data_IF_284940494736
#
_entry.id   IF_284940494736
#
_cell.length_a   1.000
_cell.length_b   1.000
_cell.length_c   1.000
_cell.angle_alpha   90.00
_cell.angle_beta   90.00
_cell.angle_gamma   90.00
#
_symmetry.space_group_name_H-M   'P 1'
#
loop_
_entity.id
_entity.type
_entity.pdbx_description
1 polymer ?
#
# COMPACT_ATOMS: atom_id res chain seq x y z
N UNK A 1 61.53 4.76 -80.65
CA UNK A 1 60.44 3.92 -79.83
C UNK A 1 60.98 3.32 -79.19
N UNK A 2 60.36 3.35 -77.91
CA UNK A 2 60.31 2.47 -76.62
C UNK A 2 61.73 1.51 -76.22
N UNK A 3 62.07 1.75 -75.06
CA UNK A 3 62.96 0.54 -74.26
C UNK A 3 62.56 0.39 -73.17
N UNK A 4 62.05 -0.64 -72.89
CA UNK A 4 61.54 -1.19 -71.53
C UNK A 4 62.58 -1.36 -70.43
N UNK A 5 62.28 -0.77 -69.59
CA UNK A 5 63.49 -1.61 -67.94
C UNK A 5 62.27 -1.73 -66.92
N UNK A 6 61.96 -2.71 -66.41
CA UNK A 6 61.76 -3.43 -65.32
C UNK A 6 62.44 -3.25 -63.99
N UNK A 7 61.65 -2.74 -63.21
CA UNK A 7 62.41 -2.78 -62.07
C UNK A 7 61.15 -3.87 -60.87
N UNK A 8 62.04 -4.84 -60.29
CA UNK A 8 60.95 -5.34 -58.90
C UNK A 8 61.65 -4.79 -58.01
N UNK A 9 60.37 -4.07 -57.10
CA UNK A 9 59.85 -3.82 -55.68
C UNK A 9 60.12 -5.00 -54.84
N UNK A 10 61.30 -5.17 -53.85
CA UNK A 10 61.19 -6.09 -52.92
C UNK A 10 60.29 -5.56 -51.39
N UNK A 11 59.22 -6.23 -51.52
CA UNK A 11 58.13 -5.67 -50.56
C UNK A 11 58.64 -6.26 -49.17
N UNK A 12 59.22 -5.11 -48.28
CA UNK A 12 59.60 -5.23 -46.56
C UNK A 12 58.67 -5.57 -45.76
N UNK A 13 57.20 -5.69 -46.20
CA UNK A 13 55.98 -5.93 -45.57
C UNK A 13 55.76 -7.40 -44.99
N UNK A 14 56.04 -8.64 -45.19
CA UNK A 14 55.99 -9.78 -45.21
C UNK A 14 56.18 -10.32 -44.48
N UNK A 15 57.74 -10.25 -43.56
CA UNK A 15 58.06 -10.62 -42.19
C UNK A 15 57.26 -9.98 -40.96
N UNK A 16 57.07 -8.84 -41.06
CA UNK A 16 56.50 -8.02 -40.11
C UNK A 16 55.16 -8.57 -40.01
N UNK A 17 54.41 -8.54 -40.84
CA UNK A 17 52.91 -9.47 -40.78
C UNK A 17 52.50 -10.86 -39.93
N UNK A 18 53.48 -11.55 -40.18
CA UNK A 18 53.88 -13.08 -39.59
C UNK A 18 53.92 -13.17 -38.13
N UNK A 19 54.82 -11.61 -37.90
CA UNK A 19 55.35 -12.04 -36.46
C UNK A 19 54.22 -11.37 -35.75
N UNK A 20 52.79 -10.37 -36.46
CA UNK A 20 52.14 -10.05 -36.15
C UNK A 20 50.70 -10.80 -35.58
N UNK A 21 50.82 -12.22 -36.88
CA UNK A 21 49.51 -12.61 -36.65
C UNK A 21 50.09 -14.46 -35.33
N UNK A 22 51.24 -14.02 -35.66
CA UNK A 22 51.70 -15.27 -34.73
C UNK A 22 51.61 -14.57 -33.03
N UNK A 23 52.09 -13.41 -33.09
CA UNK A 23 51.58 -12.57 -31.50
C UNK A 23 50.51 -12.37 -31.15
N UNK A 24 49.40 -12.57 -32.55
CA UNK A 24 47.81 -12.94 -32.02
C UNK A 24 47.42 -13.94 -31.63
N UNK A 25 47.86 -15.12 -32.44
CA UNK A 25 47.45 -16.79 -31.84
C UNK A 25 47.99 -16.89 -30.62
N UNK A 26 49.07 -16.21 -30.33
CA UNK A 26 49.77 -16.61 -29.16
C UNK A 26 49.19 -15.83 -27.97
N UNK A 27 48.92 -14.74 -27.77
CA UNK A 27 47.92 -14.18 -27.21
C UNK A 27 46.20 -14.76 -27.31
N UNK A 28 46.15 -14.80 -28.12
CA UNK A 28 44.52 -16.08 -28.10
C UNK A 28 44.29 -17.13 -27.39
N UNK A 29 45.78 -18.15 -27.69
CA UNK A 29 46.30 -19.38 -27.00
C UNK A 29 46.27 -19.48 -25.30
N UNK A 30 46.35 -17.71 -24.84
CA UNK A 30 47.29 -17.92 -23.64
C UNK A 30 45.73 -17.30 -23.23
N UNK A 31 44.94 -16.73 -24.05
CA UNK A 31 43.53 -16.52 -22.69
C UNK A 31 42.23 -17.60 -23.23
N UNK A 32 42.25 -18.44 -23.86
CA UNK A 32 42.18 -19.78 -23.92
C UNK A 32 42.16 -20.49 -23.02
N UNK A 33 43.71 -20.61 -22.67
CA UNK A 33 44.39 -21.37 -21.80
C UNK A 33 44.32 -20.77 -20.41
N UNK A 34 43.77 -19.41 -19.69
CA UNK A 34 43.31 -19.11 -18.82
C UNK A 34 42.00 -18.89 -17.77
N UNK A 35 41.68 -19.85 -19.62
CA UNK A 35 39.82 -19.78 -18.97
C UNK A 35 39.68 -21.15 -19.01
N UNK A 36 41.05 -21.96 -18.99
CA UNK A 36 40.40 -23.80 -18.47
C UNK A 36 40.65 -23.78 -17.00
N UNK A 37 39.57 -23.76 -16.21
CA UNK A 37 39.07 -23.67 -14.84
C UNK A 37 38.03 -24.34 -14.75
N UNK A 38 37.45 -25.19 -14.49
CA UNK A 38 36.33 -25.79 -14.04
C UNK A 38 35.12 -25.63 -14.11
N UNK A 39 34.56 -26.57 -15.06
CA UNK A 39 32.96 -27.24 -15.49
C UNK A 39 32.39 -27.26 -13.80
N UNK A 40 32.26 -26.40 -13.53
CA UNK A 40 30.45 -26.82 -12.00
C UNK A 40 29.94 -27.20 -12.94
N UNK A 41 29.87 -28.75 -12.90
CA UNK A 41 28.42 -29.39 -13.37
C UNK A 41 27.46 -28.87 -12.86
N UNK A 42 26.05 -28.49 -13.80
CA UNK A 42 24.56 -27.78 -13.43
C UNK A 42 24.57 -28.88 -11.97
N UNK A 43 23.84 -28.02 -11.14
CA UNK A 43 23.44 -28.67 -9.81
C UNK A 43 22.02 -29.51 -10.89
N UNK A 44 22.39 -30.88 -10.05
CA UNK A 44 20.96 -32.04 -10.19
C UNK A 44 20.05 -31.61 -9.87
N UNK A 45 18.94 -31.64 -10.98
CA UNK A 45 17.41 -31.03 -10.72
C UNK A 45 16.87 -31.49 -9.29
N UNK A 46 17.49 -32.37 -8.62
CA UNK A 46 17.49 -32.42 -7.14
C UNK A 46 17.96 -31.56 -6.32
N UNK A 47 19.44 -30.99 -6.84
CA UNK A 47 19.98 -30.30 -5.86
C UNK A 47 19.78 -28.76 -6.08
N UNK A 48 19.12 -28.35 -7.32
CA UNK A 48 18.22 -26.95 -7.38
C UNK A 48 16.72 -26.84 -6.81
N UNK A 49 15.77 -28.08 -6.68
CA UNK A 49 14.77 -28.56 -6.18
C UNK A 49 14.90 -28.49 -4.70
N UNK A 50 16.32 -28.75 -4.15
CA UNK A 50 16.62 -28.94 -2.81
C UNK A 50 17.31 -27.37 -2.33
N UNK A 51 17.41 -27.12 -3.13
CA UNK A 51 18.30 -25.24 -2.56
C UNK A 51 16.90 -24.26 -2.56
N UNK A 52 15.80 -24.62 -3.43
CA UNK A 52 14.64 -24.03 -3.56
C UNK A 52 13.59 -24.35 -2.62
N UNK A 53 13.72 -25.34 -2.27
CA UNK A 53 13.09 -26.21 -0.90
C UNK A 53 13.36 -25.74 0.45
N UNK A 54 15.07 -25.47 0.31
CA UNK A 54 15.51 -24.72 1.83
C UNK A 54 15.47 -22.91 1.80
N UNK A 55 15.47 -22.48 0.22
CA UNK A 55 15.08 -21.21 0.61
C UNK A 55 13.70 -20.61 0.98
N UNK A 56 12.53 -21.42 0.43
CA UNK A 56 11.18 -21.85 0.39
C UNK A 56 10.94 -21.58 2.32
N UNK A 57 11.92 -23.12 2.74
CA UNK A 57 11.67 -22.99 4.01
C UNK A 57 12.76 -22.16 4.71
N UNK A 58 13.50 -21.48 4.50
CA UNK A 58 13.87 -20.52 5.04
C UNK A 58 12.99 -18.96 5.10
N UNK A 59 12.16 -18.64 3.87
CA UNK A 59 11.24 -17.77 3.86
C UNK A 59 10.21 -18.17 4.63
N UNK A 60 9.66 -19.20 4.49
CA UNK A 60 8.47 -19.48 5.70
C UNK A 60 8.76 -19.18 6.87
N UNK A 61 9.84 -19.62 7.87
CA UNK A 61 10.38 -19.26 8.99
C UNK A 61 10.33 -17.29 9.38
N UNK A 62 10.81 -16.56 8.02
CA UNK A 62 10.85 -15.33 8.07
C UNK A 62 8.64 -15.20 7.86
N UNK A 63 8.28 -15.86 7.46
CA UNK A 63 6.92 -15.22 7.07
C UNK A 63 5.87 -15.20 8.04
N UNK A 64 6.12 -15.50 9.52
CA UNK A 64 5.36 -15.62 10.33
C UNK A 64 5.26 -14.20 11.10
N UNK A 65 4.42 -13.72 10.97
CA UNK A 65 3.63 -12.54 11.82
C UNK A 65 3.50 -12.90 13.17
N UNK A 66 4.40 -12.27 14.04
CA UNK A 66 4.78 -12.52 15.40
C UNK A 66 3.50 -12.14 16.54
N UNK A 67 2.49 -13.00 16.38
CA UNK A 67 1.06 -13.18 17.32
C UNK A 67 1.65 -13.40 18.98
N UNK A 68 0.66 -12.89 19.73
CA UNK A 68 0.54 -13.60 20.97
C UNK A 68 -0.26 -14.44 20.77
N UNK A 69 0.48 -15.47 20.75
CA UNK A 69 -0.52 -16.74 21.32
C UNK A 69 -1.34 -17.24 22.70
N UNK A 70 -1.27 -16.23 22.96
CA UNK A 70 -2.57 -16.24 24.38
C UNK A 70 -3.75 -15.30 23.75
N UNK A 71 -3.75 -14.39 23.22
CA UNK A 71 -4.59 -13.95 22.52
C UNK A 71 -5.80 -14.80 22.06
N UNK A 72 -6.90 -14.48 22.08
CA UNK A 72 -8.18 -14.81 21.42
C UNK A 72 -9.24 -14.19 20.64
N UNK A 73 -8.76 -13.99 19.88
CA UNK A 73 -10.02 -12.73 18.95
C UNK A 73 -11.45 -13.08 19.32
N UNK A 74 -11.75 -12.03 19.62
CA UNK A 74 -13.17 -11.61 19.72
C UNK A 74 -13.63 -10.86 19.03
N UNK A 75 -14.62 -11.37 18.18
CA UNK A 75 -15.44 -11.05 16.91
C UNK A 75 -16.87 -10.74 17.42
N UNK A 76 -17.71 -9.18 16.84
CA UNK A 76 -19.18 -9.18 17.50
C UNK A 76 -19.79 -10.22 16.66
N UNK A 77 -21.24 -10.84 17.36
CA UNK A 77 -22.25 -11.34 17.22
C UNK A 77 -22.85 -10.56 15.60
N UNK A 78 -22.26 -11.65 14.92
CA UNK A 78 -22.55 -10.83 13.36
C UNK A 78 -24.40 -10.85 12.73
N UNK A 79 -25.28 -9.96 12.28
CA UNK A 79 -26.54 -9.79 12.59
C UNK A 79 -26.56 -10.52 10.49
N UNK A 80 -27.80 -10.76 9.86
CA UNK A 80 -28.32 -11.23 9.03
C UNK A 80 -27.38 -10.13 7.48
N UNK A 81 -27.64 -8.85 7.66
CA UNK A 81 -27.05 -8.12 6.66
C UNK A 81 -25.79 -8.66 7.06
N UNK A 82 -24.95 -8.37 7.86
CA UNK A 82 -23.69 -8.46 8.21
C UNK A 82 -22.86 -9.73 7.55
N UNK A 83 -23.75 -10.51 8.18
CA UNK A 83 -23.50 -12.14 7.51
C UNK A 83 -23.66 -12.47 5.97
N UNK A 84 -24.64 -11.61 5.06
CA UNK A 84 -24.48 -11.60 3.85
C UNK A 84 -23.61 -10.83 3.09
N UNK A 85 -22.79 -10.00 4.24
CA UNK A 85 -21.84 -9.02 3.41
C UNK A 85 -20.19 -9.62 3.44
N UNK A 86 -20.41 -10.14 4.62
CA UNK A 86 -19.34 -11.37 4.48
C UNK A 86 -18.99 -12.28 3.87
N UNK A 87 -20.10 -13.11 3.15
CA UNK A 87 -20.10 -13.85 2.04
C UNK A 87 -20.13 -13.16 0.74
N UNK A 88 -20.47 -12.20 0.61
CA UNK A 88 -20.28 -11.32 -0.81
C UNK A 88 -18.88 -11.16 -0.95
N UNK A 89 -18.21 -11.09 0.67
CA UNK A 89 -16.44 -10.86 -0.13
C UNK A 89 -15.47 -11.93 -0.70
N UNK A 90 -16.46 -13.23 -0.16
CA UNK A 90 -15.97 -14.49 -0.99
C UNK A 90 -16.36 -14.45 -2.41
N UNK A 91 -16.83 -13.05 -3.20
CA UNK A 91 -17.12 -13.25 -4.92
C UNK A 91 -16.22 -12.85 -5.22
N UNK A 92 -15.60 -13.54 -6.49
CA UNK A 92 -14.58 -13.22 -7.21
C UNK A 92 -14.80 -11.84 -8.06
N UNK A 93 -13.58 -11.15 -8.10
CA UNK A 93 -13.43 -9.89 -9.11
C UNK A 93 -14.64 -9.79 -10.35
N UNK A 94 -15.22 -8.94 -10.66
CA UNK A 94 -16.13 -8.70 -11.52
C UNK A 94 -15.22 -8.37 -12.52
N UNK A 95 -16.11 -8.42 -13.78
CA UNK A 95 -15.19 -7.41 -15.47
C UNK A 95 -13.65 -8.40 -15.66
N UNK A 96 -13.58 -9.47 -15.01
CA UNK A 96 -12.65 -10.58 -15.56
C UNK A 96 -12.97 -11.06 -17.04
N UNK A 97 -14.09 -10.89 -17.71
CA UNK A 97 -14.29 -11.33 -19.24
C UNK A 97 -13.68 -10.21 -19.99
N UNK A 98 -13.79 -9.06 -19.27
CA UNK A 98 -13.44 -8.01 -20.13
C UNK A 98 -12.21 -7.23 -19.82
N UNK A 99 -11.46 -8.02 -18.93
CA UNK A 99 -10.14 -7.75 -18.89
C UNK A 99 -9.17 -8.93 -18.47
N UNK A 100 -9.08 -9.80 -19.21
CA UNK A 100 -9.09 -11.48 -18.77
C UNK A 100 -7.21 -11.70 -18.52
N UNK A 101 -6.60 -11.04 -18.47
CA UNK A 101 -4.87 -11.55 -18.81
C UNK A 101 -4.46 -10.36 -17.80
N UNK A 102 -4.84 -9.90 -16.21
CA UNK A 102 -3.89 -8.92 -15.84
C UNK A 102 -2.55 -9.53 -16.04
N UNK A 103 -1.24 -8.39 -15.82
CA UNK A 103 0.05 -8.84 -16.03
C UNK A 103 0.36 -9.43 -15.14
N UNK A 104 1.44 -10.15 -14.86
CA UNK A 104 2.39 -10.72 -14.03
C UNK A 104 2.70 -9.96 -12.92
N UNK A 105 2.46 -9.69 -11.77
CA UNK A 105 2.97 -8.87 -11.13
C UNK A 105 2.15 -7.78 -10.95
N UNK A 106 1.20 -7.74 -11.46
CA UNK A 106 -0.07 -6.28 -11.84
C UNK A 106 -0.24 -5.58 -10.14
N UNK A 107 0.09 -4.23 -10.82
CA UNK A 107 -0.27 -3.76 -9.16
C UNK A 107 -1.71 -3.44 -8.70
N UNK A 108 -2.07 -3.69 -7.60
CA UNK A 108 -3.14 -3.90 -6.96
C UNK A 108 -3.45 -2.50 -6.08
N UNK A 109 -4.78 -2.04 -6.78
CA UNK A 109 -5.14 -0.89 -5.98
C UNK A 109 -6.46 -0.75 -5.08
N UNK A 110 -6.31 -0.03 -3.39
CA UNK A 110 -7.09 -0.32 -2.94
C UNK A 110 -7.91 0.93 -2.40
N UNK A 111 -9.66 1.21 -3.21
CA UNK A 111 -9.86 2.42 -2.62
C UNK A 111 -11.12 1.98 -1.78
N UNK A 112 -10.51 2.56 -0.41
CA UNK A 112 -11.44 2.14 0.42
C UNK A 112 -12.29 3.52 0.77
N UNK A 113 -13.44 3.33 0.97
CA UNK A 113 -15.03 4.68 1.17
C UNK A 113 -15.63 4.38 2.14
N UNK A 114 -15.97 5.37 2.71
CA UNK A 114 -17.10 5.54 3.78
C UNK A 114 -18.25 5.11 2.89
N UNK A 115 -18.55 7.06 2.82
CA UNK A 115 -20.11 7.08 2.80
C UNK A 115 -20.00 8.32 1.91
N UNK A 116 -19.22 9.14 1.26
CA UNK A 116 -19.39 10.39 0.28
C UNK A 116 -19.57 9.61 -0.96
N UNK A 117 -20.59 9.62 -1.24
CA UNK A 117 -21.29 9.25 -2.82
C UNK A 117 -21.20 10.51 -4.36
N UNK A 118 -20.90 11.57 -3.80
CA UNK A 118 -20.38 12.71 -4.64
C UNK A 118 -18.81 12.71 -4.89
N UNK A 119 -18.02 11.97 -3.54
CA UNK A 119 -16.60 12.45 -3.67
C UNK A 119 -15.69 10.64 -4.18
N UNK A 120 -17.10 9.81 -4.22
CA UNK A 120 -16.70 8.51 -5.15
C UNK A 120 -16.65 8.64 -6.27
N UNK A 121 -17.99 9.06 -6.85
CA UNK A 121 -18.14 9.39 -8.66
C UNK A 121 -16.48 9.96 -8.79
N UNK A 122 -16.16 11.13 -8.53
CA UNK A 122 -15.19 11.57 -8.80
C UNK A 122 -14.09 11.20 -8.36
N UNK A 123 -13.32 10.32 -7.73
CA UNK A 123 -12.23 9.67 -7.69
C UNK A 123 -12.73 8.68 -8.99
N UNK A 124 -13.76 7.87 -8.95
CA UNK A 124 -13.96 6.85 -10.20
C UNK A 124 -13.60 7.26 -11.59
N UNK A 125 -13.74 8.74 -11.24
CA UNK A 125 -13.93 9.09 -12.88
C UNK A 125 -12.41 9.59 -13.33
N UNK A 126 -11.89 10.11 -12.32
CA UNK A 126 -10.67 10.25 -12.34
C UNK A 126 -10.05 9.06 -12.66
N UNK A 127 -9.75 7.93 -11.97
CA UNK A 127 -9.38 6.69 -12.26
C UNK A 127 -9.81 6.25 -13.65
N UNK A 128 -10.71 6.58 -13.78
CA UNK A 128 -10.79 5.95 -15.45
C UNK A 128 -10.40 6.19 -16.62
N UNK A 129 -9.28 7.91 -16.09
CA UNK A 129 -8.55 8.84 -17.08
C UNK A 129 -7.04 7.76 -16.73
N UNK A 130 -7.08 7.33 -15.53
CA UNK A 130 -5.45 6.28 -15.38
C UNK A 130 -5.03 5.70 -16.71
N UNK A 131 -3.79 5.99 -17.29
CA UNK A 131 -3.07 5.68 -18.22
C UNK A 131 -2.91 4.16 -17.88
N UNK A 132 -3.10 2.92 -18.60
CA UNK A 132 -2.81 1.59 -17.85
C UNK A 132 -3.60 1.14 -16.56
N UNK A 133 -4.82 1.76 -16.73
CA UNK A 133 -5.80 1.22 -15.09
C UNK A 133 -6.56 0.09 -15.50
N UNK A 134 -6.39 -0.64 -16.81
CA UNK A 134 -7.16 -1.28 -17.43
C UNK A 134 -6.43 -2.89 -16.60
N UNK A 135 -4.89 -2.56 -16.59
CA UNK A 135 -3.50 -3.88 -16.03
C UNK A 135 -4.14 -3.86 -14.64
N UNK A 136 -4.94 -3.12 -14.06
CA UNK A 136 -4.98 -3.31 -11.79
C UNK A 136 -6.28 -3.74 -11.93
N UNK A 137 -6.17 -4.76 -10.76
CA UNK A 137 -7.19 -5.09 -9.70
C UNK A 137 -7.48 -4.10 -8.79
N UNK A 138 -8.90 -3.33 -9.16
CA UNK A 138 -8.93 -2.51 -8.01
C UNK A 138 -10.18 -2.84 -7.21
N UNK A 139 -9.47 -2.67 -6.11
CA UNK A 139 -10.10 -3.51 -4.46
C UNK A 139 -11.11 -2.13 -3.91
N UNK A 140 -12.44 -2.37 -3.99
CA UNK A 140 -13.23 -1.35 -3.36
C UNK A 140 -13.60 -2.01 -1.83
N UNK A 141 -12.90 -1.01 -0.57
CA UNK A 141 -13.07 -1.32 0.41
C UNK A 141 -14.49 -0.55 1.10
N UNK A 142 -15.30 -0.67 1.17
CA UNK A 142 -16.25 -0.25 2.23
C UNK A 142 -16.35 -0.34 3.76
N UNK A 143 -17.13 0.42 4.55
CA UNK A 143 -16.96 0.44 5.86
C UNK A 143 -18.35 0.03 6.29
N UNK A 144 -18.91 -1.10 5.91
CA UNK A 144 -20.12 -1.42 6.26
C UNK A 144 -20.90 -1.16 4.34
N UNK A 145 -22.06 -0.82 4.65
CA UNK A 145 -22.87 -1.19 3.35
C UNK A 145 -23.62 -0.23 3.22
N UNK A 146 -23.64 0.69 1.97
CA UNK A 146 -24.22 2.29 1.91
C UNK A 146 -24.94 1.86 0.08
N UNK A 147 -26.16 1.74 -0.12
CA UNK A 147 -26.37 1.53 -1.44
C UNK A 147 -26.27 2.46 -2.75
N UNK A 148 -25.79 3.31 -2.37
CA UNK A 148 -25.90 4.81 -3.45
C UNK A 148 -24.38 4.22 -3.37
N UNK A 149 -23.28 4.15 -2.44
CA UNK A 149 -21.55 3.56 -2.67
C UNK A 149 -21.64 2.66 -3.17
N UNK A 150 -22.58 1.24 -3.28
CA UNK A 150 -22.73 -0.09 -4.27
C UNK A 150 -22.79 0.00 -5.68
N UNK A 151 -23.65 0.98 -5.78
CA UNK A 151 -24.57 1.18 -6.49
C UNK A 151 -23.34 2.09 -7.58
N UNK A 152 -22.45 3.05 -7.25
CA UNK A 152 -21.80 3.50 -7.60
C UNK A 152 -20.51 2.84 -8.15
N UNK A 153 -19.98 1.75 -7.51
CA UNK A 153 -18.94 0.68 -8.05
C UNK A 153 -19.41 -0.05 -8.43
N UNK A 154 -20.70 -1.12 -8.75
CA UNK A 154 -21.08 -1.74 -9.67
C UNK A 154 -20.76 -0.98 -11.03
N UNK A 155 -21.09 0.25 -11.64
CA UNK A 155 -20.84 0.82 -12.60
C UNK A 155 -19.71 0.88 -13.32
N UNK A 156 -18.49 0.80 -12.20
CA UNK A 156 -16.90 0.37 -12.83
C UNK A 156 -16.78 -0.84 -13.82
N UNK A 157 -16.23 -0.12 -15.17
CA UNK A 157 -16.52 -0.79 -16.29
C UNK A 157 -14.80 -0.72 -16.89
N UNK A 158 -13.98 -0.59 -16.33
CA UNK A 158 -12.30 0.14 -16.80
C UNK A 158 -11.46 -0.58 -16.52
N UNK A 159 -11.74 -1.70 -15.47
CA UNK A 159 -10.68 -2.56 -14.51
C UNK A 159 -11.70 -3.80 -14.23
N UNK A 160 -10.91 -4.74 -13.62
CA UNK A 160 -11.40 -6.02 -12.66
C UNK A 160 -11.40 -4.80 -10.99
N UNK A 161 -12.41 -5.42 -11.14
CA UNK A 161 -13.15 -4.62 -9.40
C UNK A 161 -13.33 -5.80 -8.94
N UNK A 162 -12.94 -5.62 -7.53
CA UNK A 162 -13.73 -6.62 -6.48
C UNK A 162 -14.12 -6.00 -5.29
N UNK A 163 -14.76 -6.10 -4.90
CA UNK A 163 -15.29 -5.32 -3.71
C UNK A 163 -15.54 -5.72 -2.50
N UNK A 164 -15.10 -5.52 -1.59
CA UNK A 164 -14.88 -5.70 -0.17
C UNK A 164 -15.93 -4.98 0.86
N UNK A 165 -16.76 -5.71 1.98
CA UNK A 165 -17.43 -5.38 2.67
C UNK A 165 -17.11 -5.11 4.36
N UNK A 166 -16.44 -4.37 5.00
CA UNK A 166 -16.31 -4.42 6.22
C UNK A 166 -17.35 -4.70 7.38
N UNK A 167 -17.90 -6.12 8.03
CA UNK A 167 -18.61 -6.84 7.97
C UNK A 167 -18.98 -6.58 9.94
N UNK A 168 -17.84 -5.80 9.96
CA UNK A 168 -18.05 -5.34 11.78
C UNK A 168 -17.74 -3.45 11.84
N UNK A 169 -18.43 -3.18 10.47
CA UNK A 169 -18.62 -1.70 10.54
C UNK A 169 -19.39 -1.37 11.73
N UNK A 170 -19.45 -0.33 12.66
CA UNK A 170 -20.36 0.32 13.39
C UNK A 170 -21.92 0.46 12.97
N UNK A 171 -21.91 0.87 11.29
CA UNK A 171 -22.88 0.99 10.72
C UNK A 171 -23.56 0.06 10.42
N UNK A 172 -23.34 -1.55 10.96
CA UNK A 172 -24.55 -2.96 10.78
C UNK A 172 -24.87 -3.03 12.15
N UNK A 173 -25.06 -2.34 12.79
CA UNK A 173 -24.96 -2.53 14.35
C UNK A 173 -25.66 -1.59 14.63
N UNK A 174 -27.25 -1.21 14.73
CA UNK A 174 -27.78 -0.06 14.92
C UNK A 174 -28.18 -0.29 16.69
N UNK A 175 -28.07 -1.34 17.64
CA UNK A 175 -28.53 -1.98 18.89
C UNK A 175 -27.39 -2.51 19.41
N UNK A 176 -26.05 -2.23 19.02
CA UNK A 176 -24.79 -3.11 19.87
C UNK A 176 -24.02 -2.63 18.98
N UNK A 177 -23.16 -3.34 20.69
CA UNK A 177 -21.14 -2.87 19.95
C UNK A 177 -20.88 -3.82 18.58
N UNK A 178 -20.30 -3.25 17.80
CA UNK A 178 -19.89 -2.00 17.77
C UNK A 178 -20.34 -0.58 17.29
N UNK A 179 -21.50 -0.41 17.13
CA UNK A 179 -22.53 0.22 16.92
C UNK A 179 -22.54 1.43 18.27
N UNK A 180 -23.71 2.31 18.52
CA UNK A 180 -24.25 2.66 19.66
C UNK A 180 -25.18 1.33 20.56
N UNK A 181 -24.48 0.91 21.59
CA UNK A 181 -25.35 -0.02 22.26
C UNK A 181 -26.24 0.39 23.70
N UNK A 182 -27.58 0.24 23.94
CA UNK A 182 -28.62 0.57 25.30
C UNK A 182 -27.56 0.56 26.48
N UNK A 183 -27.09 1.52 26.86
CA UNK A 183 -26.43 1.22 27.79
C UNK A 183 -24.88 1.81 28.12
N UNK A 184 -24.62 2.56 26.64
CA UNK A 184 -23.06 2.82 26.57
C UNK A 184 -23.29 4.38 27.20
N UNK A 185 -22.04 4.74 27.51
CA UNK A 185 -21.91 5.75 28.28
C UNK A 185 -21.75 7.06 27.21
N UNK A 186 -21.82 8.19 27.48
CA UNK A 186 -22.06 9.34 26.20
C UNK A 186 -21.54 10.53 26.90
N UNK A 187 -20.76 11.50 25.54
CA UNK A 187 -20.28 12.47 26.02
C UNK A 187 -19.25 12.03 27.71
N UNK A 188 -19.55 13.05 28.77
CA UNK A 188 -18.74 13.23 30.13
C UNK A 188 -19.62 12.43 31.19
N UNK A 189 -20.35 11.51 30.44
CA UNK A 189 -21.14 10.66 31.59
C UNK A 189 -19.70 9.72 32.69
N UNK A 190 -19.98 9.74 33.74
CA UNK A 190 -19.63 8.73 34.74
C UNK A 190 -20.39 7.50 34.37
N UNK A 191 -19.64 6.25 34.41
CA UNK A 191 -20.12 5.18 34.03
C UNK A 191 -20.96 4.58 35.45
N UNK A 192 -20.40 5.24 37.22
CA UNK A 192 -20.64 4.62 38.60
C UNK A 192 -22.02 5.41 38.40
N UNK A 193 -22.16 6.85 38.34
CA UNK A 193 -23.62 7.82 38.83
C UNK A 193 -24.75 7.21 37.09
N UNK A 194 -24.40 6.58 35.92
CA UNK A 194 -24.89 6.85 34.86
C UNK A 194 -25.49 5.14 34.71
N UNK A 195 -25.04 4.34 35.69
CA UNK A 195 -25.19 3.07 35.22
C UNK A 195 -24.61 2.54 33.84
N UNK A 196 -23.71 2.90 33.46
CA UNK A 196 -23.49 3.17 31.48
C UNK A 196 -21.90 2.43 31.77
N UNK A 197 -21.57 2.05 30.27
CA UNK A 197 -20.10 1.39 30.07
C UNK A 197 -19.94 1.85 28.71
N UNK A 198 -18.21 1.62 29.02
CA UNK A 198 -17.25 2.28 27.82
C UNK A 198 -16.84 2.92 29.26
N UNK A 199 -14.94 2.72 29.10
CA UNK A 199 -13.94 3.30 29.41
C UNK A 199 -14.06 5.01 28.39
N UNK A 200 -14.05 6.53 29.41
CA UNK A 200 -13.60 7.57 27.97
C UNK A 200 -12.25 7.39 27.78
N UNK A 201 -12.17 8.22 26.61
CA UNK A 201 -10.40 8.83 26.24
C UNK A 201 -9.87 9.52 27.33
N UNK A 202 -8.29 9.61 26.98
CA UNK A 202 -7.78 10.42 27.54
C UNK A 202 -8.09 12.34 28.42
N UNK A 203 -8.91 12.12 27.11
CA UNK A 203 -9.59 13.75 27.44
C UNK A 203 -11.23 13.49 28.49
N UNK A 204 -11.23 12.42 28.50
CA UNK A 204 -12.90 12.47 29.49
C UNK A 204 -14.00 12.27 28.79
N UNK A 205 -13.73 11.81 27.29
CA UNK A 205 -15.26 11.59 26.13
C UNK A 205 -15.23 10.34 26.08
N UNK A 206 -16.59 9.66 25.90
CA UNK A 206 -16.45 8.71 25.53
C UNK A 206 -16.93 8.17 24.25
N UNK A 207 -16.73 7.04 23.87
CA UNK A 207 -16.24 6.56 21.87
C UNK A 207 -17.70 7.12 21.28
N UNK A 208 -17.46 7.94 19.84
CA UNK A 208 -18.43 8.11 18.66
C UNK A 208 -18.18 7.26 18.14
N UNK A 209 -19.59 6.34 17.50
CA UNK A 209 -19.26 5.49 16.43
C UNK A 209 -18.78 5.46 14.91
N UNK A 210 -19.34 7.12 14.86
CA UNK A 210 -18.89 7.76 13.58
C UNK A 210 -18.01 7.92 13.47
N UNK A 211 -17.01 8.23 14.26
CA UNK A 211 -15.05 8.64 14.02
C UNK A 211 -14.02 7.23 14.60
N UNK A 212 -14.99 5.85 15.59
CA UNK A 212 -14.37 5.06 15.42
C UNK A 212 -14.38 3.93 14.67
N UNK A 213 -14.90 4.31 13.61
CA UNK A 213 -15.37 3.63 12.29
C UNK A 213 -13.80 3.97 11.00
N UNK A 214 -13.43 4.70 11.21
CA UNK A 214 -12.12 5.37 10.53
C UNK A 214 -10.86 3.99 10.82
N UNK A 215 -10.89 4.23 12.23
CA UNK A 215 -9.80 3.52 12.51
C UNK A 215 -10.01 2.15 12.19
N UNK A 216 -11.26 1.31 12.82
CA UNK A 216 -11.48 -0.25 12.71
C UNK A 216 -11.61 -0.36 11.11
N UNK A 217 -12.07 0.34 10.17
CA UNK A 217 -12.14 0.05 9.15
C UNK A 217 -10.54 -0.01 8.38
N UNK A 218 -9.94 0.88 8.63
CA UNK A 218 -8.81 0.96 7.62
C UNK A 218 -8.04 -0.36 8.76
N UNK A 219 -7.85 -0.73 9.96
CA UNK A 219 -7.41 -2.16 10.43
C UNK A 219 -7.99 -3.48 9.97
N UNK A 220 -9.07 -3.43 9.73
CA UNK A 220 -9.74 -4.50 9.19
C UNK A 220 -9.73 -4.99 7.92
N UNK A 221 -10.03 -3.63 6.77
CA UNK A 221 -9.12 -3.40 5.26
C UNK A 221 -7.74 -4.16 5.46
N UNK A 222 -6.49 -3.67 5.93
CA UNK A 222 -5.14 -3.71 6.00
C UNK A 222 -5.54 -5.12 6.53
N UNK A 223 -5.65 -5.71 7.49
CA UNK A 223 -6.24 -7.50 7.48
C UNK A 223 -6.33 -8.32 6.31
N UNK A 224 -7.46 -7.60 5.90
CA UNK A 224 -8.44 -8.57 5.12
C UNK A 224 -7.68 -8.58 3.94
N UNK A 225 -6.98 -7.20 3.26
CA UNK A 225 -6.62 -7.36 2.26
C UNK A 225 -5.27 -8.12 1.82
N UNK A 226 -4.25 -7.71 3.14
CA UNK A 226 -2.92 -8.21 2.71
C UNK A 226 -3.15 -10.02 3.61
N UNK A 227 -3.90 -10.68 4.40
CA UNK A 227 -4.13 -11.67 5.15
C UNK A 227 -5.28 -12.78 4.42
N UNK A 228 -6.48 -12.28 4.15
CA UNK A 228 -8.02 -12.72 4.29
C UNK A 228 -8.08 -12.78 2.88
N UNK A 229 -7.50 -12.35 1.89
CA UNK A 229 -8.43 -12.04 0.52
C UNK A 229 -7.16 -13.12 -0.58
N UNK A 230 -8.49 -14.11 -1.12
CA UNK A 230 -7.75 -15.02 -2.16
C UNK A 230 -6.82 -14.07 -2.98
N UNK A 231 -6.95 -12.59 -3.37
CA UNK A 231 -6.65 -12.45 -4.93
C UNK A 231 -4.98 -11.28 -4.30
N UNK A 232 -5.03 -11.37 -3.06
CA UNK A 232 -4.15 -10.73 -2.26
C UNK A 232 -2.78 -11.33 -1.44
N UNK A 233 -3.77 -12.77 -0.46
CA UNK A 233 -2.82 -12.96 0.50
C UNK A 233 -1.19 -13.96 0.28
N UNK A 234 -1.07 -14.02 -1.16
CA UNK A 234 0.18 -14.54 -1.20
C UNK A 234 1.09 -13.81 -1.68
N UNK A 235 0.15 -12.14 -2.48
CA UNK A 235 0.86 -11.59 -3.34
C UNK A 235 2.14 -11.01 -2.25
N UNK A 236 3.55 -11.07 -2.48
CA UNK A 236 4.42 -10.25 -2.05
C UNK A 236 4.64 -9.01 -2.82
N UNK A 237 4.23 -8.08 -4.00
CA UNK A 237 4.44 -6.89 -4.39
C UNK A 237 3.72 -5.82 -3.19
N UNK A 238 4.02 -5.19 -4.03
CA UNK A 238 3.37 -3.53 -3.66
C UNK A 238 1.94 -3.45 -3.82
N UNK A 239 1.13 -2.75 -2.98
CA UNK A 239 -0.21 -2.69 -2.94
C UNK A 239 -0.39 -1.44 -2.84
N UNK A 240 -1.16 -0.26 -3.87
CA UNK A 240 -1.37 1.26 -3.30
C UNK A 240 -3.04 1.36 -2.68
N UNK A 241 -2.71 2.31 -2.11
CA UNK A 241 -3.66 2.39 -1.15
C UNK A 241 -4.29 3.76 -1.21
N UNK A 242 -5.59 4.02 -1.91
CA UNK A 242 -6.25 5.29 -1.81
C UNK A 242 -7.65 5.28 -1.28
N UNK A 243 -7.98 6.71 -0.83
CA UNK A 243 -9.28 7.55 -0.56
C UNK A 243 -10.62 7.43 -1.89
N UNK A 244 -11.50 7.87 -0.99
CA UNK A 244 -12.60 8.62 -2.08
C UNK A 244 -12.72 10.01 -2.15
N UNK A 245 -11.82 10.89 -1.39
CA UNK A 245 -11.80 12.37 -1.70
C UNK A 245 -10.15 12.50 -2.42
N UNK A 246 -9.46 11.18 -3.04
CA UNK A 246 -8.60 11.51 -3.45
C UNK A 246 -8.60 11.86 -5.19
N UNK A 247 -7.95 12.71 -5.70
CA UNK A 247 -8.24 12.83 -7.33
C UNK A 247 -6.86 11.90 -7.72
N UNK A 248 -6.84 11.43 -8.91
CA UNK A 248 -6.06 10.20 -9.10
C UNK A 248 -5.43 10.80 -10.42
N UNK A 249 -3.97 11.30 -10.86
CA UNK A 249 -3.79 11.87 -12.07
C UNK A 249 -3.58 10.69 -13.19
N UNK A 250 -4.01 11.20 -13.81
CA UNK A 250 -3.82 9.93 -15.56
C UNK A 250 -2.61 9.54 -15.33
N UNK A 251 -1.16 10.20 -14.58
CA UNK A 251 -0.16 9.61 -15.04
C UNK A 251 0.13 8.72 -13.70
N UNK A 252 -0.63 8.02 -12.96
CA UNK A 252 -0.32 8.01 -11.59
C UNK A 252 0.28 6.38 -11.80
N UNK A 253 -0.84 5.33 -12.22
CA UNK A 253 -0.17 4.19 -12.13
C UNK A 253 1.19 3.49 -12.57
N UNK A 254 1.34 4.40 -13.92
CA UNK A 254 3.18 4.05 -14.45
C UNK A 254 4.44 4.80 -13.99
N UNK A 255 3.52 6.00 -13.08
CA UNK A 255 4.80 6.56 -11.96
C UNK A 255 4.55 5.53 -10.81
N UNK A 256 3.60 5.18 -10.58
CA UNK A 256 3.67 4.25 -9.18
C UNK A 256 4.59 2.69 -9.54
N UNK A 257 4.30 2.12 -10.44
CA UNK A 257 4.97 1.05 -11.52
C UNK A 257 6.47 1.66 -11.40
N UNK A 258 6.45 2.64 -11.93
CA UNK A 258 8.25 3.05 -12.31
C UNK A 258 9.14 3.19 -10.98
N UNK A 259 7.92 3.93 -9.88
CA UNK A 259 8.81 3.69 -8.48
C UNK A 259 8.57 2.46 -7.79
N UNK A 260 7.97 2.21 -8.06
CA UNK A 260 7.96 0.45 -7.28
C UNK A 260 8.94 -0.35 -7.70
N UNK A 261 9.85 -0.44 -9.10
CA UNK A 261 10.53 -0.87 -9.33
C UNK A 261 12.26 -0.51 -9.06
N UNK A 262 11.98 1.25 -8.78
CA UNK A 262 13.24 1.73 -8.36
C UNK A 262 13.21 1.96 -7.10
N UNK A 263 12.48 1.85 -6.06
CA UNK A 263 12.58 1.49 -5.08
C UNK A 263 13.94 0.65 -4.36
N UNK A 264 13.95 -0.58 -4.89
CA UNK A 264 14.89 -1.46 -4.46
C UNK A 264 16.32 -0.45 -4.84
N UNK A 265 16.29 0.14 -6.22
CA UNK A 265 18.03 0.17 -6.70
C UNK A 265 18.43 1.83 -5.90
N UNK A 266 17.34 2.83 -6.12
CA UNK A 266 17.69 3.84 -5.71
C UNK A 266 17.21 4.06 -4.44
N UNK A 267 16.25 3.38 -3.49
CA UNK A 267 15.96 4.24 -1.97
C UNK A 267 15.27 2.97 -0.86
N UNK A 268 17.12 1.63 -1.16
CA UNK A 268 16.94 0.46 -0.45
C UNK A 268 16.19 0.44 0.92
N UNK A 269 16.40 1.90 1.35
CA UNK A 269 15.92 2.55 3.17
C UNK A 269 14.77 2.70 3.42
N UNK A 270 13.98 2.77 1.94
CA UNK A 270 13.09 3.56 1.85
C UNK A 270 11.32 1.99 1.93
N UNK A 271 10.57 2.23 3.00
CA UNK A 271 9.47 1.59 3.38
C UNK A 271 8.57 1.33 2.05
N UNK A 272 8.23 2.65 1.55
CA UNK A 272 6.68 2.34 0.62
C UNK A 272 7.27 3.53 -0.41
N UNK A 273 6.26 3.86 -1.75
CA UNK A 273 6.28 4.51 -2.14
C UNK A 273 5.17 5.60 -2.60
N UNK A 274 4.98 6.86 -2.63
CA UNK A 274 3.94 7.53 -2.50
C UNK A 274 3.92 8.30 -3.68
N UNK A 275 2.31 8.51 -4.27
CA UNK A 275 2.05 9.09 -5.09
C UNK A 275 2.12 10.99 -4.99
N UNK A 276 2.01 11.25 -3.94
CA UNK A 276 2.07 12.80 -3.63
C UNK A 276 3.10 12.73 -2.23
N UNK A 277 3.53 14.09 -2.13
CA UNK A 277 4.56 14.80 -1.40
C UNK A 277 3.66 14.66 -0.11
N UNK A 278 4.28 14.65 1.38
CA UNK A 278 4.06 13.92 2.42
C UNK A 278 3.03 15.53 2.84
N UNK A 279 3.65 16.73 2.67
CA UNK A 279 2.69 17.67 2.47
C UNK A 279 1.43 17.80 1.62
N UNK A 280 0.00 17.07 2.26
CA UNK A 280 -0.97 16.63 1.19
C UNK A 280 -1.23 18.29 -0.05
N UNK A 281 -0.77 19.47 1.11
CA UNK A 281 -0.93 20.50 -0.07
C UNK A 281 -0.14 21.16 -0.87
N UNK A 282 1.05 20.60 -0.83
CA UNK A 282 1.93 20.72 -1.55
C UNK A 282 1.98 19.89 -3.51
N UNK A 283 2.25 20.79 -4.42
CA UNK A 283 2.61 19.80 -5.32
C UNK A 283 3.62 18.86 -5.86
N UNK A 284 4.62 19.36 -5.01
CA UNK A 284 6.11 19.14 -5.36
C UNK A 284 6.86 19.89 -5.98
N UNK A 285 8.46 19.53 -6.12
CA UNK A 285 9.18 20.18 -6.11
C UNK A 285 9.29 20.49 -7.55
N UNK A 286 8.80 19.89 -8.33
CA UNK A 286 9.22 19.90 -9.74
C UNK A 286 10.44 20.12 -10.56
N UNK A 287 11.34 19.28 -10.25
CA UNK A 287 13.00 19.53 -10.53
C UNK A 287 13.26 17.60 -10.85
N UNK A 288 14.35 17.68 -11.61
CA UNK A 288 15.12 16.56 -11.92
C UNK A 288 15.43 15.29 -11.30
N UNK A 289 14.75 15.70 -9.79
CA UNK A 289 14.97 14.32 -8.48
C UNK A 289 13.97 13.45 -8.25
N UNK A 290 14.10 12.30 -7.90
CA UNK A 290 12.96 11.60 -6.91
C UNK A 290 13.77 12.17 -5.45
N UNK A 291 12.46 11.96 -4.79
CA UNK A 291 12.59 12.54 -3.19
C UNK A 291 11.85 11.33 -2.29
N UNK A 292 13.09 10.92 -1.55
CA UNK A 292 12.82 10.12 -0.11
C UNK A 292 12.14 10.78 1.21
N UNK A 293 11.22 10.67 1.41
CA UNK A 293 10.56 11.76 2.46
C UNK A 293 9.73 10.99 3.71
N UNK A 294 9.05 11.19 4.27
CA UNK A 294 7.84 11.03 5.15
C UNK A 294 7.04 9.94 4.31
N UNK A 295 6.73 9.31 5.29
CA UNK A 295 5.44 8.43 4.11
C UNK A 295 4.07 9.36 4.38
N UNK A 296 3.46 9.72 3.21
CA UNK A 296 1.95 10.08 3.57
C UNK A 296 1.29 9.10 3.38
N UNK A 297 -0.32 9.35 3.60
CA UNK A 297 -1.35 9.41 3.22
C UNK A 297 -2.34 9.28 1.93
N UNK A 298 -1.24 10.18 1.56
CA UNK A 298 -2.08 9.91 0.42
C UNK A 298 -0.96 9.05 -1.23
N UNK A 299 -1.89 7.74 -1.58
CA UNK A 299 -1.14 7.24 -2.64
C UNK A 299 -0.56 6.67 -1.93
N UNK A 300 -0.18 5.84 -1.15
CA UNK A 300 0.78 5.15 -0.76
C UNK A 300 0.88 3.74 -1.45
N UNK A 301 1.88 2.89 -1.48
CA UNK A 301 1.90 1.94 -2.01
C UNK A 301 3.01 0.98 -1.11
N UNK A 302 3.11 -0.19 -0.38
CA UNK A 302 4.17 -0.97 0.21
C UNK A 302 3.46 -2.40 -0.15
N UNK A 303 4.71 -3.03 0.39
CA UNK A 303 4.63 -4.29 0.24
C UNK A 303 4.79 -5.17 1.25
N UNK A 304 4.53 -6.79 1.02
CA UNK A 304 4.58 -7.76 2.22
C UNK A 304 5.26 -7.62 3.71
N UNK A 305 6.25 -7.39 3.40
CA UNK A 305 7.38 -7.38 4.06
C UNK A 305 7.37 -5.89 5.14
N UNK A 306 6.68 -4.81 4.93
CA UNK A 306 6.26 -3.82 5.31
C UNK A 306 4.88 -4.03 5.93
N UNK A 307 3.82 -4.47 5.65
CA UNK A 307 3.20 -5.15 6.26
C UNK A 307 3.43 -5.91 7.84
N UNK A 308 4.07 -6.87 7.55
CA UNK A 308 4.09 -7.60 8.24
C UNK A 308 4.73 -6.84 9.80
N UNK A 309 5.42 -5.29 9.47
CA UNK A 309 6.22 -5.00 10.08
C UNK A 309 5.69 -4.11 10.69
N UNK A 310 4.72 -3.79 10.44
CA UNK A 310 3.19 -2.57 10.77
C UNK A 310 2.30 -3.58 11.15
N UNK A 311 1.69 -5.24 11.09
CA UNK A 311 1.22 -5.88 11.91
C UNK A 311 1.58 -6.45 13.06
N UNK A 312 2.92 -6.34 13.03
CA UNK A 312 3.52 -6.79 14.46
C UNK A 312 3.70 -5.68 15.68
N UNK A 313 3.27 -4.60 15.33
CA UNK A 313 2.98 -2.94 16.19
C UNK A 313 1.35 -3.44 16.41
N UNK A 314 0.31 -4.39 15.99
CA UNK A 314 -0.84 -4.15 16.33
C UNK A 314 -1.47 -4.06 17.68
N UNK A 315 -1.11 -4.22 18.85
CA UNK A 315 -0.88 -3.82 19.97
C UNK A 315 -0.68 -2.62 20.59
N UNK A 316 0.38 -1.91 19.43
CA UNK A 316 0.58 -0.67 20.05
C UNK A 316 -0.86 0.47 18.98
N UNK A 317 -0.69 -0.11 18.02
CA UNK A 317 -1.91 0.69 16.73
C UNK A 317 -3.11 0.64 17.97
N UNK A 318 -3.66 -0.43 18.17
CA UNK A 318 -4.87 -0.63 18.51
C UNK A 318 -4.92 0.09 19.84
N UNK A 319 -3.84 0.17 21.12
CA UNK A 319 -4.30 0.93 22.21
C UNK A 319 -3.37 1.65 22.43
N UNK A 320 -3.18 2.58 21.15
CA UNK A 320 -2.87 4.26 21.12
C UNK A 320 -4.05 5.58 21.59
N UNK A 321 -4.10 5.73 21.92
CA UNK A 321 -6.00 6.72 22.55
C UNK A 321 -5.60 7.74 21.50
N UNK A 322 -6.06 7.50 20.08
CA UNK A 322 -6.08 8.41 19.18
C UNK A 322 -6.78 7.51 18.13
N UNK A 323 -8.22 7.79 17.16
CA UNK A 323 -9.01 7.62 16.84
C UNK A 323 -8.66 7.20 15.47
N UNK A 324 -7.88 8.49 14.64
CA UNK A 324 -7.22 8.72 13.27
C UNK A 324 -6.04 7.71 13.52
N UNK A 325 -5.94 6.87 11.76
CA UNK A 325 -5.37 5.65 11.98
C UNK A 325 -3.99 6.22 11.44
N UNK A 326 -3.74 7.34 10.50
CA UNK A 326 -2.66 7.85 10.28
C UNK A 326 -1.67 8.86 11.02
N UNK A 327 -2.59 9.38 12.20
CA UNK A 327 -1.89 9.92 12.84
C UNK A 327 -1.65 8.47 13.97
N UNK A 328 -1.82 7.78 14.19
CA UNK A 328 -1.67 6.34 15.03
C UNK A 328 -0.24 6.13 13.99
N UNK A 329 0.01 5.84 13.13
CA UNK A 329 0.89 5.28 12.51
C UNK A 329 1.98 6.42 12.57
N UNK A 330 2.10 7.44 12.85
CA UNK A 330 2.90 8.35 13.20
C UNK A 330 3.22 9.04 14.41
N UNK A 331 2.61 8.56 15.01
CA UNK A 331 2.65 9.19 16.70
C UNK A 331 3.82 7.41 17.63
N UNK A 332 3.35 6.54 16.73
CA UNK A 332 3.33 5.40 17.80
C UNK A 332 3.99 3.95 16.71
N UNK A 333 3.62 3.85 15.70
CA UNK A 333 4.03 2.55 14.89
C UNK A 333 5.55 2.71 13.84
N UNK A 334 5.29 3.50 13.40
CA UNK A 334 6.55 4.34 12.66
C UNK A 334 7.41 4.26 13.15
N UNK A 335 7.31 4.93 14.40
CA UNK A 335 8.46 5.50 15.04
C UNK A 335 9.39 3.95 16.12
N UNK A 336 8.32 3.20 16.05
CA UNK A 336 9.01 2.21 16.88
C UNK A 336 9.59 0.62 16.09
N UNK A 337 9.71 1.63 14.71
CA UNK A 337 10.40 0.73 13.98
C UNK A 337 12.04 0.74 13.95
N UNK A 338 12.63 1.68 14.85
CA UNK A 338 14.24 2.76 14.77
C UNK A 338 14.87 3.16 13.76
N UNK A 339 14.09 3.40 13.06
CA UNK A 339 14.33 4.24 11.65
C UNK A 339 13.50 4.97 11.15
N UNK A 340 13.64 5.94 10.35
CA UNK A 340 12.92 6.69 9.83
C UNK A 340 12.42 6.27 8.64
N UNK A 341 10.78 6.63 8.62
CA UNK A 341 10.19 5.46 7.65
C UNK A 341 10.04 6.32 6.31
N UNK A 342 10.83 5.97 5.44
CA UNK A 342 10.66 6.61 4.48
C UNK A 342 9.74 6.20 3.16
N UNK A 343 9.38 7.03 2.19
CA UNK A 343 8.58 6.87 1.08
C UNK A 343 9.08 7.30 0.05
N UNK A 344 9.24 6.71 -1.15
CA UNK A 344 10.10 7.22 -2.69
C UNK A 344 9.02 7.74 -3.49
N UNK A 345 8.83 8.75 -3.92
CA UNK A 345 8.35 9.33 -4.89
C UNK A 345 8.59 10.45 -5.98
N UNK A 346 7.94 10.73 -6.91
CA UNK A 346 8.22 11.39 -7.62
C UNK A 346 8.42 13.25 -7.19
N UNK A 347 9.30 14.52 -8.22
CA UNK A 347 9.03 15.63 -7.85
C UNK A 347 7.92 16.00 -7.67
N UNK A 348 6.79 15.42 -8.66
CA UNK A 348 5.46 15.81 -8.61
C UNK A 348 4.38 15.21 -8.04
N UNK A 349 3.58 15.46 -7.84
CA UNK A 349 2.32 14.74 -7.55
C UNK A 349 2.08 14.06 -8.52
N UNK A 350 0.59 12.73 -8.70
CA UNK A 350 0.55 12.11 -9.53
C UNK A 350 -1.34 11.80 -8.82
N UNK A 351 -1.04 12.68 -7.27
CA UNK A 351 -2.52 12.23 -6.45
C UNK A 351 -2.66 13.70 -5.53
N UNK A 352 -3.75 14.06 -5.38
CA UNK A 352 -4.47 15.41 -4.72
C UNK A 352 -5.62 14.96 -3.83
N UNK A 353 -4.98 15.30 -2.49
CA UNK A 353 -6.64 15.06 -1.91
C UNK A 353 -7.30 16.02 -2.26
N UNK A 354 -8.50 16.15 -2.80
CA UNK A 354 -9.80 17.25 -2.78
C UNK A 354 -10.86 17.80 -1.52
N UNK A 355 -11.14 16.77 -1.08
CA UNK A 355 -12.30 16.78 -0.02
C UNK A 355 -11.76 17.93 0.90
N UNK A 356 -13.16 18.64 1.31
CA UNK A 356 -13.06 19.87 1.47
C UNK A 356 -13.91 20.01 3.17
N UNK A 357 -14.42 18.68 2.92
CA UNK A 357 -15.24 18.06 4.58
C UNK A 357 -15.20 16.67 4.63
N UNK A 358 -14.09 16.54 6.05
CA UNK A 358 -13.56 15.61 6.65
C UNK A 358 -15.00 15.00 7.95
N UNK A 359 -14.78 14.10 7.94
CA UNK A 359 -15.95 13.72 9.58
C UNK A 359 -15.46 14.00 10.44
N UNK A 360 -14.62 15.02 10.75
CA UNK A 360 -13.90 15.98 11.87
C UNK A 360 -14.89 17.62 11.85
N UNK A 361 -15.29 17.94 10.87
CA UNK A 361 -16.03 19.23 10.25
C UNK A 361 -17.67 18.83 10.47
N UNK A 362 -17.98 19.28 11.40
CA UNK A 362 -19.66 19.21 11.56
C UNK A 362 -20.10 19.01 12.79
N UNK A 363 -19.21 19.10 13.98
CA UNK A 363 -19.92 18.64 15.02
C UNK A 363 -21.03 19.28 15.76
N UNK A 364 -21.41 20.69 15.89
CA UNK A 364 -22.12 21.93 15.92
C UNK A 364 -22.90 21.81 14.59
N UNK A 365 -24.41 22.18 15.20
CA UNK A 365 -25.56 21.88 14.14
C UNK A 365 -25.40 23.30 13.53
N UNK A 366 -24.26 24.48 13.59
CA UNK A 366 -24.23 25.52 13.06
C UNK A 366 -23.55 25.34 12.07
N UNK A 367 -22.38 24.23 11.76
CA UNK A 367 -21.36 24.30 10.53
C UNK A 367 -21.38 23.40 10.24
N UNK A 368 -22.20 22.75 9.29
CA UNK A 368 -22.47 21.54 8.05
C UNK A 368 -21.58 22.32 7.00
N UNK A 369 -20.51 21.19 7.05
CA UNK A 369 -19.59 21.73 5.77
C UNK A 369 -20.40 20.98 4.61
N UNK A 370 -20.25 22.06 3.94
CA UNK A 370 -20.84 20.99 2.77
C UNK A 370 -19.79 21.98 1.74
N UNK A 371 -19.76 20.39 1.20
CA UNK A 371 -18.48 20.29 0.06
C UNK A 371 -19.12 19.74 -1.25
N UNK A 372 -19.74 19.98 -2.53
CA UNK A 372 -20.13 19.99 -3.53
C UNK A 372 -19.40 18.88 -4.46
N UNK A 373 -18.40 18.55 -3.87
CA UNK A 373 -17.14 17.31 -4.77
C UNK A 373 -16.93 18.54 -6.11
N UNK A 374 -17.04 19.78 -5.96
CA UNK A 374 -16.41 20.53 -7.01
C UNK A 374 -14.73 21.23 -6.59
N UNK A 375 -14.18 20.18 -6.30
CA UNK A 375 -12.80 20.19 -6.18
C UNK A 375 -11.68 20.63 -7.97
N UNK A 376 -11.76 21.86 -8.37
CA UNK A 376 -10.96 22.39 -9.66
C UNK A 376 -9.66 21.57 -8.70
N UNK A 377 -9.14 20.51 -9.33
CA UNK A 377 -7.69 20.02 -9.20
C UNK A 377 -7.23 19.97 -10.61
N UNK A 378 -6.02 21.24 -10.28
CA UNK A 378 -5.48 21.87 -11.32
C UNK A 378 -4.11 20.86 -12.17
N UNK A 379 -4.91 20.51 -13.32
CA UNK A 379 -3.73 19.37 -13.81
C UNK A 379 -2.91 20.24 -15.09
N UNK A 380 -1.62 20.20 -14.89
CA UNK A 380 -0.45 21.11 -15.82
C UNK A 380 -0.43 19.68 -17.15
N UNK A 381 0.18 19.45 -18.08
CA UNK A 381 0.17 18.76 -19.24
C UNK A 381 1.25 17.72 -18.78
N UNK A 382 1.97 18.22 -18.12
CA UNK A 382 3.45 17.52 -17.36
C UNK A 382 2.77 16.30 -16.73
N UNK A 383 1.11 16.65 -15.65
CA UNK A 383 0.51 15.58 -15.19
C UNK A 383 0.09 14.74 -15.39
N UNK A 384 -0.30 14.73 -17.22
CA UNK A 384 -1.24 14.04 -17.70
C UNK A 384 -0.54 12.57 -18.08
N UNK A 385 0.99 12.78 -18.19
CA UNK A 385 1.93 12.17 -19.07
C UNK A 385 3.05 11.26 -17.34
N UNK A 386 3.40 9.90 -17.68
CA UNK A 386 4.81 9.42 -16.79
C UNK A 386 6.12 10.64 -16.90
N UNK A 387 6.27 10.76 -15.89
CA UNK A 387 6.98 12.26 -15.77
C UNK A 387 8.07 12.03 -14.30
N UNK A 388 8.92 10.48 -14.39
CA UNK A 388 9.86 10.72 -13.97
C UNK A 388 10.51 9.72 -13.97
N UNK A 389 12.04 10.07 -14.38
CA UNK A 389 13.02 9.58 -15.23
C UNK A 389 13.82 8.51 -14.48
N UNK A 390 14.27 7.09 -14.91
CA UNK A 390 15.01 6.36 -13.78
C UNK A 390 16.78 6.62 -13.64
N UNK A 391 17.20 7.47 -14.73
CA UNK A 391 18.75 8.25 -13.97
C UNK A 391 18.64 9.10 -13.09
N UNK A 392 17.41 10.22 -12.49
CA UNK A 392 17.39 10.41 -11.58
C UNK A 392 17.92 10.19 -10.56
N UNK A 393 18.51 11.30 -9.81
CA UNK A 393 19.54 10.98 -8.35
C UNK A 393 17.86 11.37 -7.34
N UNK A 394 18.04 10.29 -6.41
CA UNK A 394 17.32 10.51 -4.96
C UNK A 394 17.66 12.13 -4.28
N UNK A 395 16.66 13.08 -3.62
CA UNK A 395 16.87 14.02 -2.76
C UNK A 395 16.36 12.94 -1.00
N UNK A 396 17.25 13.42 -0.41
CA UNK A 396 16.88 12.17 0.75
C UNK A 396 16.38 14.07 1.78
N UNK A 397 14.90 14.14 2.29
CA UNK A 397 14.44 15.64 3.44
C UNK A 397 14.64 13.96 4.99
N UNK A 398 15.67 14.71 4.84
CA UNK A 398 16.32 14.08 6.63
C UNK A 398 15.62 14.96 7.51
N UNK A 399 15.10 16.02 7.67
CA UNK A 399 14.49 16.96 8.64
C UNK A 399 12.84 16.79 8.53
N UNK A 400 12.28 16.16 8.90
CA UNK A 400 10.44 15.80 8.61
C UNK A 400 10.11 15.99 10.17
N UNK A 401 8.89 17.06 10.31
CA UNK A 401 7.91 17.35 11.05
C UNK A 401 7.22 16.02 11.64
N UNK A 402 7.17 15.57 12.49
CA UNK A 402 6.28 14.54 13.20
C UNK A 402 6.30 14.88 14.63
N UNK A 403 5.35 14.15 15.20
CA UNK A 403 5.10 14.17 16.69
C UNK A 403 6.21 14.21 17.54
N UNK A 404 5.98 14.90 18.80
CA UNK A 404 7.02 14.58 19.88
C UNK A 404 7.16 13.65 20.51
N UNK A 405 8.08 13.21 21.19
CA UNK A 405 8.43 12.39 22.43
C UNK A 405 7.36 12.57 23.38
N UNK A 406 6.25 12.06 23.87
CA UNK A 406 5.60 11.92 25.02
C UNK A 406 4.25 12.44 24.43
N UNK A 407 3.93 12.69 22.77
CA UNK A 407 2.81 13.12 22.27
C UNK A 407 1.82 11.53 22.89
N UNK A 408 0.32 11.61 23.17
CA UNK A 408 -0.55 10.83 23.85
C UNK A 408 -1.53 10.53 23.24
N UNK A 409 -1.80 10.73 21.61
CA UNK A 409 -2.86 11.33 21.04
C UNK A 409 -4.41 12.17 21.50
N UNK A 410 -4.99 12.15 20.00
CA UNK A 410 -5.98 13.31 20.45
C UNK A 410 -7.28 12.78 21.05
N UNK A 411 -7.19 11.23 21.58
CA UNK A 411 -8.76 10.88 22.10
C UNK A 411 -9.92 10.03 20.94
N UNK A 412 -10.28 9.92 21.81
CA UNK A 412 -11.62 9.06 21.04
C UNK A 412 -11.28 7.66 20.67
N UNK A 413 -10.40 6.93 21.03
CA UNK A 413 -10.11 5.79 21.39
C UNK A 413 -9.81 4.95 22.98
N UNK A 414 -10.50 5.15 23.67
CA UNK A 414 -10.14 5.13 25.27
C UNK A 414 -10.92 4.09 25.41
N UNK A 415 -12.48 3.83 24.63
CA UNK A 415 -12.94 2.19 25.29
C UNK A 415 -12.44 0.87 24.77
N UNK A 416 -12.40 0.08 25.64
CA UNK A 416 -11.58 -1.10 25.84
C UNK A 416 -11.99 -1.99 24.83
N UNK A 417 -13.58 -2.13 24.27
CA UNK A 417 -13.86 -3.01 23.55
C UNK A 417 -13.50 -2.73 21.96
N UNK A 418 -13.47 -0.95 21.65
CA UNK A 418 -12.90 -1.03 20.09
C UNK A 418 -11.21 -1.26 20.43
N UNK A 419 -10.25 -1.14 21.63
CA UNK A 419 -9.40 -1.68 21.20
C UNK A 419 -9.37 -3.13 20.98
N UNK A 420 -9.57 -3.69 21.69
CA UNK A 420 -10.37 -5.73 21.47
C UNK A 420 -10.37 -5.99 20.61
N UNK A 421 -11.41 -5.20 19.68
CA UNK A 421 -11.89 -5.41 18.63
C UNK A 421 -11.28 -5.01 17.02
N UNK A 422 -10.53 -3.74 17.47
CA UNK A 422 -9.33 -3.93 16.79
C UNK A 422 -8.17 -5.34 16.60
N UNK A 423 -7.72 -5.07 17.96
CA UNK A 423 -6.53 -6.20 18.09
C UNK A 423 -7.15 -7.79 17.65
N UNK A 424 -8.33 -7.61 17.52
CA UNK A 424 -8.83 -9.32 16.80
C UNK A 424 -8.92 -9.15 15.13
N UNK A 425 -9.12 -7.97 15.04
CA UNK A 425 -9.12 -7.77 13.54
C UNK A 425 -7.43 -8.74 13.55
N UNK A 426 -6.54 -7.97 14.13
CA UNK A 426 -5.15 -8.23 13.66
C UNK A 426 -4.66 -10.11 13.48
N UNK A 427 -5.87 -11.13 14.16
CA UNK A 427 -5.64 -12.72 14.55
C UNK A 427 -6.37 -13.00 13.60
N UNK A 428 -7.48 -12.43 12.96
CA UNK A 428 -8.65 -13.53 12.53
C UNK A 428 -8.03 -13.94 11.39
N UNK A 429 -7.40 -14.04 10.62
CA UNK A 429 -6.96 -14.81 9.77
C UNK A 429 -5.68 -15.54 9.80
N UNK A 430 -5.35 -15.51 11.34
CA UNK A 430 -3.61 -15.91 11.60
C UNK A 430 -4.19 -17.21 13.12
N UNK A 431 -5.20 -17.34 13.79
CA UNK A 431 -6.10 -18.36 14.52
C UNK A 431 -5.97 -19.65 13.71
N UNK A 432 -5.33 -20.36 13.94
CA UNK A 432 -5.41 -22.18 13.68
C UNK A 432 -6.78 -22.51 13.90
N UNK A 433 -8.11 -22.84 13.43
CA UNK A 433 -8.86 -23.32 13.28
C UNK A 433 -8.50 -24.72 14.34
N UNK A 434 -8.61 -24.56 15.68
CA UNK A 434 -8.39 -25.75 16.54
C UNK A 434 -9.83 -26.64 16.56
N UNK A 435 -10.93 -26.24 15.73
CA UNK A 435 -12.02 -26.88 15.00
C UNK A 435 -12.00 -28.32 13.83
N UNK A 436 -10.68 -28.46 13.18
CA UNK A 436 -10.09 -29.21 12.12
C UNK A 436 -8.71 -30.21 12.62
N UNK A 437 -9.11 -30.41 13.99
CA UNK A 437 -8.58 -31.60 14.76
C UNK A 437 -8.83 -32.95 14.70
#
# INVERSE_FOLDING_TARGET
>A
MALHHGARLRSRAAPLLAVVVLAVLALVSLLRASHGGGRLAPPSAVSAAAAAARNRNRTAAQRKILLDPSFTPRLPRQGALSLSLARRNALPPRNAARFPALPDGHLKIVLYVHNRPRYLRLVVDSLSRVDGIGEALLVVSHDGYFPEMDEIVKGIAFCQVKQIFAPYSPHLFPDSFPGVAPGDCRDKDRAAEKRCRGEPDQYGNHRSPRIVSLKHHWWWMMNTVWDGMDETRDFDGHILFIEEDHYIFPNAYRNVQLLVDLKPKKCAQCYAVNLAPSDVKAKGEGWESMVAEKMGNIGYAFNRTVWRKIHAKAKQFCDFDEYNWDITMWATVYPSFGAPVYSLRGPRRSAAHFGKCGLHQGQDSSNVCVDNGAGDVELDAIDKVPNIKADWPVHIIRKQQGYQAGFKGWGGWGDRRDRELCLSFAYMYHVKDTLSA
#
